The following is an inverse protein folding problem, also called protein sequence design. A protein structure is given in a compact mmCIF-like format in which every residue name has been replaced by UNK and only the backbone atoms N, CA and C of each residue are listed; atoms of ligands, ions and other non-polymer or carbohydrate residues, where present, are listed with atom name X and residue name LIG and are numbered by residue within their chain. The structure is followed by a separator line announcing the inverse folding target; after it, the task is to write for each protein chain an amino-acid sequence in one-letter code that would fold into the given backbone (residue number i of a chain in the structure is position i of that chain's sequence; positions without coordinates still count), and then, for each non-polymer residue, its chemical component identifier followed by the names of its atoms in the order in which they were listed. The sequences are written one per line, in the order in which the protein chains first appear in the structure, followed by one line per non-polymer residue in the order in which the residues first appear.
data_IF_591802437470
#
_entry.id   IF_591802437470
#
_cell.length_a   1.000
_cell.length_b   1.000
_cell.length_c   1.000
_cell.angle_alpha   90.00
_cell.angle_beta   90.00
_cell.angle_gamma   90.00
#
_symmetry.space_group_name_H-M   'P 1'
#
loop_
_entity.id
_entity.type
_entity.pdbx_description
1 polymer ?
#
# COMPACT_ATOMS: atom_id res chain seq x y z
N UNK A 1 29.24 -2.27 -8.06
CA UNK A 1 28.37 -2.92 -7.11
C UNK A 1 28.82 -3.74 -6.57
N UNK A 2 30.43 -4.29 -6.83
CA UNK A 2 31.03 -5.53 -5.85
C UNK A 2 31.20 -5.69 -4.41
N UNK A 3 31.20 -4.36 -4.07
CA UNK A 3 31.78 -4.44 -2.59
C UNK A 3 30.53 -4.61 -1.99
N UNK A 4 29.49 -4.26 -2.34
CA UNK A 4 28.46 -4.60 -1.83
C UNK A 4 27.45 -6.31 -1.73
N UNK A 5 28.02 -6.76 -2.84
CA UNK A 5 27.55 -8.01 -3.25
C UNK A 5 28.96 -9.03 -2.27
N UNK A 6 29.99 -8.44 -2.19
CA UNK A 6 30.99 -9.04 -1.64
C UNK A 6 30.74 -9.24 0.35
N UNK A 7 30.02 -8.03 0.64
CA UNK A 7 29.14 -8.34 2.27
C UNK A 7 27.89 -8.71 1.93
N UNK A 8 26.95 -8.43 1.49
CA UNK A 8 25.67 -9.17 1.57
C UNK A 8 25.39 -10.66 1.14
N UNK A 9 26.34 -11.16 0.29
CA UNK A 9 26.41 -12.52 -0.49
C UNK A 9 27.54 -13.41 -0.24
N UNK A 10 28.60 -12.96 -0.03
CA UNK A 10 29.83 -14.00 -0.13
C UNK A 10 30.46 -13.57 1.66
N UNK A 11 29.87 -12.84 2.01
CA UNK A 11 29.88 -12.98 3.57
C UNK A 11 31.28 -11.94 4.54
N UNK A 12 32.20 -11.62 3.36
CA UNK A 12 32.94 -10.59 3.64
C UNK A 12 33.38 -9.50 4.68
N UNK A 13 34.10 -9.53 5.48
CA UNK A 13 33.81 -8.12 6.34
C UNK A 13 33.90 -7.22 5.41
N UNK A 14 33.03 -5.56 6.00
CA UNK A 14 33.19 -4.50 5.67
C UNK A 14 34.91 -4.53 5.07
N UNK A 15 35.27 -4.19 6.13
CA UNK A 15 37.16 -3.73 5.98
C UNK A 15 37.80 -3.99 5.02
N UNK A 16 37.66 -5.64 4.49
CA UNK A 16 38.05 -6.31 3.09
C UNK A 16 37.24 -6.14 2.34
N UNK A 17 36.20 -6.21 2.14
CA UNK A 17 35.46 -5.67 0.96
C UNK A 17 36.10 -4.09 0.52
N UNK A 18 36.31 -3.27 1.75
CA UNK A 18 36.32 -1.90 1.30
C UNK A 18 37.70 -1.76 0.83
N UNK A 19 39.03 -2.32 1.24
CA UNK A 19 40.01 -2.40 0.87
C UNK A 19 40.11 -3.52 -0.85
N UNK A 20 39.65 -4.39 -0.89
CA UNK A 20 39.46 -5.30 -1.93
C UNK A 20 38.95 -4.52 -3.53
N UNK A 21 37.53 -3.00 -2.81
CA UNK A 21 37.10 -2.24 -3.53
C UNK A 21 37.78 -0.74 -3.99
N UNK A 22 38.90 -0.94 -3.05
CA UNK A 22 39.67 0.76 -3.20
C UNK A 22 39.00 1.87 -2.74
N UNK A 23 37.86 1.58 -1.66
CA UNK A 23 36.82 2.51 -0.93
C UNK A 23 37.13 2.38 0.35
N UNK A 24 36.75 3.20 0.90
CA UNK A 24 36.47 3.30 2.64
C UNK A 24 35.74 2.34 3.16
N UNK A 25 35.85 1.93 4.08
CA UNK A 25 34.85 1.38 4.75
C UNK A 25 33.55 2.08 5.05
N UNK A 26 33.52 3.26 5.54
CA UNK A 26 32.47 4.42 5.45
C UNK A 26 31.46 4.26 4.17
N UNK A 27 32.26 4.48 2.60
CA UNK A 27 31.77 4.63 2.30
C UNK A 27 31.48 3.06 1.56
N UNK A 28 31.60 1.85 2.01
CA UNK A 28 31.33 0.91 1.52
C UNK A 28 30.09 0.78 2.48
N UNK A 29 30.13 1.30 4.13
CA UNK A 29 28.70 0.93 4.69
C UNK A 29 27.29 1.64 4.12
N UNK A 30 27.90 2.75 3.70
CA UNK A 30 26.62 3.86 3.00
C UNK A 30 26.53 2.96 1.85
N UNK A 31 27.18 2.51 0.29
CA UNK A 31 26.30 1.93 -0.29
C UNK A 31 25.52 0.46 -0.12
N UNK A 32 26.04 -0.23 1.11
CA UNK A 32 25.63 -1.47 1.42
C UNK A 32 24.48 -0.95 2.24
N UNK A 33 24.25 0.42 2.87
CA UNK A 33 22.78 0.79 3.81
C UNK A 33 21.55 1.12 2.59
N UNK A 34 22.10 1.86 1.58
CA UNK A 34 21.23 2.21 0.28
C UNK A 34 20.92 1.17 -0.55
N UNK A 35 21.52 0.26 -0.70
CA UNK A 35 21.13 -0.77 -1.41
C UNK A 35 19.95 -1.55 -1.16
N UNK A 36 20.16 -1.80 0.79
CA UNK A 36 19.15 -2.42 1.28
C UNK A 36 18.01 -1.44 1.80
N UNK A 37 18.00 -0.54 1.67
CA UNK A 37 16.95 0.89 1.70
C UNK A 37 16.40 0.68 0.19
N UNK A 38 16.76 0.41 -0.90
CA UNK A 38 16.28 0.09 -1.96
C UNK A 38 15.79 -1.05 -2.12
N UNK A 39 16.00 -2.09 -1.99
CA UNK A 39 15.41 -3.54 -1.71
C UNK A 39 14.24 -3.61 -1.02
N UNK A 40 14.00 -2.86 -0.04
CA UNK A 40 13.26 -2.80 0.86
C UNK A 40 12.05 -2.08 -0.52
N UNK A 41 12.35 -1.16 -1.08
CA UNK A 41 11.71 -0.30 -1.64
C UNK A 41 10.91 -1.08 -2.56
N UNK A 42 11.41 -1.94 -3.44
CA UNK A 42 11.72 -2.87 -4.65
C UNK A 42 10.49 -3.56 -3.79
N UNK A 43 10.84 -4.83 -2.40
CA UNK A 43 9.93 -5.12 -1.76
C UNK A 43 8.37 -4.98 -1.86
N UNK A 44 8.63 -3.59 -1.72
CA UNK A 44 7.05 -2.97 -1.05
C UNK A 44 6.09 -2.99 -2.20
N UNK A 45 6.96 -2.27 -3.29
CA UNK A 45 6.39 -2.17 -4.70
C UNK A 45 5.76 -3.60 -5.27
N UNK A 46 6.98 -4.59 -5.03
CA UNK A 46 6.05 -6.00 -5.69
C UNK A 46 4.76 -6.23 -4.88
N UNK A 47 5.22 -6.16 -3.74
CA UNK A 47 3.99 -6.48 -2.60
C UNK A 47 2.45 -5.38 -3.46
N UNK A 48 3.12 -4.78 -3.49
CA UNK A 48 1.79 -3.26 -3.67
C UNK A 48 1.08 -3.84 -5.57
N UNK A 49 1.98 -4.54 -6.32
CA UNK A 49 1.44 -4.83 -7.05
C UNK A 49 0.46 -5.94 -7.19
N UNK A 50 1.27 -7.24 -6.86
CA UNK A 50 0.48 -8.46 -6.39
C UNK A 50 -0.94 -8.16 -5.65
N UNK A 51 -1.21 -7.82 -4.65
CA UNK A 51 -1.85 -7.17 -3.58
C UNK A 51 -2.15 -5.97 -3.72
N UNK A 52 -2.64 -5.30 -4.47
CA UNK A 52 -3.68 -4.16 -5.03
C UNK A 52 -4.23 -4.02 -3.61
N UNK A 53 -4.42 -2.62 -3.05
CA UNK A 53 -5.06 -2.10 -1.67
C UNK A 53 -6.58 -2.40 -2.34
N UNK A 54 -7.26 -3.43 -1.33
CA UNK A 54 -8.69 -3.92 -1.42
C UNK A 54 -9.41 -2.76 -1.29
N UNK A 55 -9.62 -2.17 -2.65
CA UNK A 55 -10.65 -0.82 -2.68
C UNK A 55 -12.06 -0.71 -1.63
N UNK A 56 -12.58 -0.74 -0.28
CA UNK A 56 -13.30 -1.12 0.50
C UNK A 56 -15.08 -0.70 -0.60
N UNK A 57 -14.63 0.67 -0.88
CA UNK A 57 -15.62 1.55 -2.05
C UNK A 57 -15.64 1.19 -3.49
N UNK A 58 -14.90 0.39 -3.96
CA UNK A 58 -15.16 0.03 -5.58
C UNK A 58 -16.51 -0.88 -5.41
N UNK A 59 -17.23 -0.99 -4.81
CA UNK A 59 -18.47 -2.11 -4.51
C UNK A 59 -19.49 -1.02 -4.32
N UNK A 60 -19.42 0.18 -3.79
CA UNK A 60 -20.45 1.27 -3.38
C UNK A 60 -20.31 2.17 -4.55
N UNK A 61 -19.48 2.34 -5.34
CA UNK A 61 -18.87 3.15 -6.61
C UNK A 61 -19.99 2.76 -7.03
N UNK A 62 -20.11 1.61 -7.81
CA UNK A 62 -21.52 1.31 -8.54
C UNK A 62 -22.65 1.18 -8.13
N UNK A 63 -23.01 1.52 -6.94
CA UNK A 63 -24.21 1.81 -5.98
C UNK A 63 -24.09 3.73 -6.08
N UNK A 64 -23.28 4.54 -6.23
CA UNK A 64 -23.35 5.69 -6.14
C UNK A 64 -24.30 6.73 -6.35
N UNK A 65 -25.01 6.65 -7.55
CA UNK A 65 -26.25 7.40 -7.89
C UNK A 65 -27.40 6.83 -6.61
N UNK A 66 -27.40 5.36 -6.56
CA UNK A 66 -28.56 5.31 -5.33
C UNK A 66 -28.53 5.49 -4.19
N UNK A 67 -26.92 5.75 -3.26
CA UNK A 67 -26.64 6.12 -2.26
C UNK A 67 -26.95 7.17 -2.19
N UNK A 68 -26.36 8.21 -3.37
CA UNK A 68 -26.96 9.57 -3.26
C UNK A 68 -28.76 9.79 -2.98
N UNK A 69 -29.06 9.17 -4.41
CA UNK A 69 -30.65 9.18 -4.19
C UNK A 69 -31.41 8.69 -2.66
N UNK A 70 -31.21 7.75 -1.73
CA UNK A 70 -31.35 7.46 -0.80
C UNK A 70 -31.08 8.60 0.17
N UNK A 71 -29.82 8.88 0.36
CA UNK A 71 -29.44 10.08 1.25
C UNK A 71 -30.43 11.02 0.95
N UNK A 72 -30.33 11.81 0.09
CA UNK A 72 -31.25 13.03 -0.53
C UNK A 72 -32.99 12.82 -0.12
N UNK A 73 -33.28 11.87 0.10
CA UNK A 73 -34.28 11.30 0.13
C UNK A 73 -34.55 11.30 2.00
N UNK A 74 -33.56 11.30 2.85
CA UNK A 74 -33.38 11.26 4.13
C UNK A 74 -33.05 9.82 4.42
N UNK A 75 -32.79 8.98 3.62
CA UNK A 75 -32.55 7.57 4.07
C UNK A 75 -31.46 7.47 4.96
N UNK A 76 -31.66 6.30 6.50
CA UNK A 76 -30.20 6.79 7.22
C UNK A 76 -29.61 6.00 6.42
N UNK A 77 -27.62 5.56 7.53
CA UNK A 77 -26.77 5.51 6.58
C UNK A 77 -27.44 3.58 6.75
N UNK A 78 -27.87 2.72 8.20
CA UNK A 78 -28.51 1.60 8.02
C UNK A 78 -29.49 1.34 7.43
N UNK A 79 -30.34 1.52 6.87
CA UNK A 79 -31.30 2.19 5.93
C UNK A 79 -30.64 1.47 4.59
N UNK A 80 -29.45 2.51 4.14
CA UNK A 80 -28.92 2.41 2.89
C UNK A 80 -28.10 1.05 2.96
N UNK A 81 -27.58 0.71 3.97
CA UNK A 81 -26.57 -0.73 4.12
C UNK A 81 -27.57 -1.83 4.01
N UNK A 82 -29.11 -1.56 4.53
CA UNK A 82 -29.94 -2.66 4.22
C UNK A 82 -29.93 -2.88 2.48
N UNK A 83 -30.33 -1.88 1.92
CA UNK A 83 -30.87 -1.77 0.82
C UNK A 83 -29.40 -2.09 -0.14
N UNK A 84 -28.44 -1.93 0.44
CA UNK A 84 -26.91 -2.43 -0.68
C UNK A 84 -27.31 -3.80 -0.45
N UNK A 85 -27.31 -4.42 0.84
CA UNK A 85 -27.32 -6.22 1.15
C UNK A 85 -28.24 -6.44 0.29
N UNK A 86 -29.76 -6.19 0.36
CA UNK A 86 -30.27 -6.99 -0.95
C UNK A 86 -29.87 -6.90 -2.53
N UNK A 87 -29.26 -6.07 -2.87
CA UNK A 87 -28.62 -6.13 -4.22
C UNK A 87 -27.57 -7.04 -3.74
N UNK A 88 -27.00 -7.53 -3.00
CA UNK A 88 -25.66 -8.24 -2.79
C UNK A 88 -24.44 -7.50 -2.63
N UNK A 89 -24.16 -6.04 -2.13
CA UNK A 89 -23.44 -5.83 -1.54
C UNK A 89 -23.05 -5.57 -0.30
N UNK A 90 -22.37 -6.52 0.66
CA UNK A 90 -22.06 -6.35 2.19
C UNK A 90 -21.60 -5.77 2.46
N UNK A 91 -21.95 -4.49 2.78
CA UNK A 91 -21.50 -3.32 3.67
C UNK A 91 -22.14 -2.72 5.20
N UNK A 92 -21.33 -1.70 5.38
CA UNK A 92 -21.74 -1.37 7.20
C UNK A 92 -22.31 -0.05 7.06
N UNK A 93 -22.72 0.19 7.94
CA UNK A 93 -23.48 1.72 7.88
C UNK A 93 -22.55 2.74 8.05
N UNK A 94 -20.93 2.39 8.61
CA UNK A 94 -20.09 3.14 8.97
C UNK A 94 -19.23 3.47 7.43
N UNK A 95 -19.29 2.23 6.78
CA UNK A 95 -18.32 2.34 5.19
C UNK A 95 -19.28 3.25 4.57
N UNK A 96 -20.95 3.29 4.43
CA UNK A 96 -21.97 4.32 3.79
C UNK A 96 -21.60 5.43 4.29
N UNK A 97 -21.53 5.99 5.53
CA UNK A 97 -21.41 7.28 6.21
C UNK A 97 -20.24 7.82 5.63
N UNK A 98 -18.63 6.92 5.59
CA UNK A 98 -17.74 7.26 5.35
C UNK A 98 -17.78 7.64 2.97
N UNK A 99 -18.32 7.02 2.56
CA UNK A 99 -18.69 6.96 1.08
C UNK A 99 -19.28 8.56 0.73
N UNK A 100 -20.47 8.54 1.51
CA UNK A 100 -21.52 9.81 1.19
C UNK A 100 -20.35 11.28 1.47
N UNK A 101 -19.20 11.21 2.65
CA UNK A 101 -18.91 12.31 2.79
C UNK A 101 -17.81 11.96 1.77
N UNK A 102 -16.96 11.75 1.66
CA UNK A 102 -16.19 11.11 0.46
C UNK A 102 -16.50 11.78 -0.78
N UNK A 103 -17.56 11.77 -1.15
CA UNK A 103 -18.45 12.15 -2.09
C UNK A 103 -18.73 13.28 -2.39
N UNK A 104 -18.65 14.08 -1.35
CA UNK A 104 -19.26 15.70 -1.15
C UNK A 104 -18.37 16.43 -1.40
N UNK A 105 -17.00 15.70 -1.71
CA UNK A 105 -15.62 16.97 -2.36
C UNK A 105 -15.80 16.43 -4.02
#
# INVERSE_FOLDING_TARGET
MGAVRSILVDGVPIADAATAHQITAKHARVLMNRFLAKAEQQRLAEFMQVEPPKQPTALLESYANEIVTLRDKGYTADQIAAYLKKHGVATSAAKVRNFIRSNRA
#
